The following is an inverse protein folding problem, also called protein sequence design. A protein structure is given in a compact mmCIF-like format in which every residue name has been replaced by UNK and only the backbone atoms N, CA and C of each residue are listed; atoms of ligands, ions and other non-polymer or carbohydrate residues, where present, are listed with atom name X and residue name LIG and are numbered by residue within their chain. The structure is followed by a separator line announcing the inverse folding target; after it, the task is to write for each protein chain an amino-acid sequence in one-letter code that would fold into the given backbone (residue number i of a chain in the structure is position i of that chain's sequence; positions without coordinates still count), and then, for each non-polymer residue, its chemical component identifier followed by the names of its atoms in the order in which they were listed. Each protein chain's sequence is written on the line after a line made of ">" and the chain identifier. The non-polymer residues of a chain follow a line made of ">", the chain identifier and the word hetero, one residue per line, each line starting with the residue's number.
data_IF_729033354167
#
_entry.id   IF_729033354167
#
_cell.length_a   1.000
_cell.length_b   1.000
_cell.length_c   1.000
_cell.angle_alpha   90.00
_cell.angle_beta   90.00
_cell.angle_gamma   90.00
#
_symmetry.space_group_name_H-M   'P 1'
#
loop_
_entity.id
_entity.type
_entity.pdbx_description
1 polymer ?
#
# COMPACT_ATOMS: atom_id res chain seq x y z
N UNK A 1 1.11 -20.18 19.97
CA UNK A 1 0.99 -19.49 18.55
C UNK A 1 0.42 -18.19 18.68
N UNK A 2 -0.40 -17.47 19.13
CA UNK A 2 -0.52 -16.11 19.48
C UNK A 2 0.53 -15.13 19.34
N UNK A 3 1.44 -15.07 20.65
CA UNK A 3 2.31 -14.77 20.81
C UNK A 3 3.70 -13.92 19.97
N UNK A 4 3.89 -15.76 18.93
CA UNK A 4 4.76 -15.22 18.32
C UNK A 4 4.06 -14.38 16.05
N UNK A 5 2.45 -14.53 16.40
CA UNK A 5 1.97 -13.72 15.85
C UNK A 5 2.16 -12.36 16.04
N UNK A 6 2.15 -11.55 17.00
CA UNK A 6 2.45 -10.55 17.91
C UNK A 6 2.79 -9.96 17.38
N UNK A 7 4.60 -10.73 17.53
CA UNK A 7 5.63 -10.27 18.02
C UNK A 7 6.18 -10.19 16.44
N UNK A 8 5.28 -10.55 14.82
CA UNK A 8 5.63 -10.58 13.35
C UNK A 8 5.08 -8.91 13.51
N UNK A 9 3.70 -8.85 13.91
CA UNK A 9 2.68 -7.94 13.46
C UNK A 9 3.55 -6.44 14.36
N UNK A 10 4.13 -6.93 15.68
CA UNK A 10 4.94 -5.34 15.79
C UNK A 10 6.17 -4.67 15.49
N UNK A 11 6.94 -5.77 14.92
CA UNK A 11 8.01 -5.87 13.43
C UNK A 11 7.51 -4.89 12.73
N UNK A 12 6.93 -5.69 11.98
CA UNK A 12 5.92 -4.64 10.93
C UNK A 12 5.90 -3.38 11.07
N UNK A 13 5.07 -2.77 12.15
CA UNK A 13 4.63 -1.44 12.32
C UNK A 13 6.04 -0.71 12.35
N UNK A 14 6.97 -1.54 13.52
CA UNK A 14 8.09 -0.77 13.61
C UNK A 14 9.13 -0.55 12.47
N UNK A 15 9.06 -1.19 11.24
CA UNK A 15 9.64 -1.62 10.10
C UNK A 15 9.02 -0.08 9.31
N UNK A 16 7.69 -0.19 9.16
CA UNK A 16 6.76 0.64 8.23
C UNK A 16 6.96 1.78 8.85
N UNK A 17 6.55 2.25 10.14
CA UNK A 17 6.58 3.81 10.72
C UNK A 17 7.78 4.38 10.92
N UNK A 18 9.14 3.35 11.12
CA UNK A 18 10.32 3.76 11.75
C UNK A 18 10.08 4.34 12.98
N UNK A 19 9.10 3.99 13.40
CA UNK A 19 8.98 4.21 14.89
C UNK A 19 8.73 3.09 16.03
N UNK A 20 10.13 3.23 16.88
CA UNK A 20 10.09 2.31 18.17
C UNK A 20 9.40 1.93 19.14
N UNK A 21 8.27 1.42 19.43
CA UNK A 21 7.11 0.82 20.60
C UNK A 21 7.58 1.18 21.50
N UNK A 22 7.69 1.75 22.66
CA UNK A 22 8.02 1.82 24.10
C UNK A 22 7.02 1.22 24.73
N UNK A 23 5.82 0.95 24.56
CA UNK A 23 5.06 0.40 24.97
C UNK A 23 4.05 -0.94 24.14
N UNK A 24 4.55 -2.14 23.63
CA UNK A 24 3.97 -2.68 22.61
C UNK A 24 2.59 -2.88 23.26
N UNK A 25 2.17 -3.21 24.29
CA UNK A 25 0.60 -3.72 25.05
C UNK A 25 -0.60 -2.05 23.85
N UNK A 26 0.19 -0.83 23.52
CA UNK A 26 -0.45 -0.19 23.11
C UNK A 26 -0.99 -0.63 21.72
N UNK A 27 -0.12 -1.24 20.78
CA UNK A 27 -0.16 -2.06 19.60
C UNK A 27 -1.32 -3.03 19.79
N UNK A 28 -1.28 -3.64 20.80
CA UNK A 28 -2.39 -4.66 20.97
C UNK A 28 -4.13 -4.07 21.06
N UNK A 29 -3.64 -3.28 22.25
CA UNK A 29 -5.03 -2.40 22.19
C UNK A 29 -5.66 -1.89 21.12
N UNK A 30 -4.76 -1.19 19.73
CA UNK A 30 -5.17 -0.65 18.62
C UNK A 30 -5.70 -1.29 17.62
N UNK A 31 -5.19 -2.52 17.90
CA UNK A 31 -5.51 -3.81 17.13
C UNK A 31 -7.04 -4.77 17.28
N UNK A 32 -7.09 -4.62 18.21
CA UNK A 32 -8.40 -5.12 19.46
C UNK A 32 -9.73 -4.80 19.30
N UNK A 33 -10.76 -5.18 18.17
CA UNK A 33 -11.60 -4.42 18.50
C UNK A 33 -12.79 -4.27 19.01
N UNK A 34 -13.75 -3.59 19.55
CA UNK A 34 -14.34 -3.49 20.65
C UNK A 34 -15.91 -5.06 20.70
N UNK A 35 -15.41 -5.28 19.97
CA UNK A 35 -16.51 -6.74 19.67
C UNK A 35 -16.13 -7.65 20.29
N UNK A 36 -14.82 -7.72 20.48
CA UNK A 36 -13.49 -8.81 21.11
C UNK A 36 -13.82 -8.96 22.68
N UNK A 37 -14.93 -9.98 23.19
CA UNK A 37 -14.90 -9.90 24.32
C UNK A 37 -14.22 -10.67 24.92
N UNK A 38 -13.36 -9.87 25.58
CA UNK A 38 -12.14 -9.76 26.64
C UNK A 38 -11.53 -8.94 27.59
N UNK A 39 -10.93 -8.70 28.71
CA UNK A 39 -10.51 -7.90 29.61
C UNK A 39 -9.48 -6.90 29.19
N UNK A 40 -9.52 -6.57 27.86
CA UNK A 40 -8.48 -5.54 27.57
C UNK A 40 -8.99 -4.79 26.88
N UNK A 41 -8.92 -3.64 26.79
CA UNK A 41 -8.79 -1.97 26.38
C UNK A 41 -9.56 -2.15 24.96
N UNK A 42 -9.99 -2.23 24.58
CA UNK A 42 -10.66 -1.62 23.10
C UNK A 42 -9.89 -0.90 22.36
N UNK A 43 -10.01 -1.06 21.38
CA UNK A 43 -9.40 0.39 20.21
C UNK A 43 -9.77 1.99 20.57
N UNK A 44 -11.25 2.01 21.10
CA UNK A 44 -12.47 2.82 21.15
C UNK A 44 -11.60 4.11 21.20
N UNK A 45 -10.92 4.41 22.41
CA UNK A 45 -10.42 5.33 22.52
C UNK A 45 -9.11 6.02 22.35
N UNK A 46 -8.38 5.23 21.39
CA UNK A 46 -7.25 5.52 20.65
C UNK A 46 -7.89 5.84 19.25
N UNK A 47 -8.85 5.48 18.92
CA UNK A 47 -9.77 6.05 17.34
C UNK A 47 -10.24 7.32 18.08
N UNK A 48 -10.85 7.71 18.73
CA UNK A 48 -11.59 8.60 19.29
C UNK A 48 -10.35 9.99 19.26
N UNK A 49 -9.22 9.46 19.80
CA UNK A 49 -7.90 10.62 19.71
C UNK A 49 -7.10 10.78 18.57
N UNK A 50 -7.15 9.70 17.50
CA UNK A 50 -6.66 9.76 16.08
C UNK A 50 -7.69 10.61 15.25
N UNK A 51 -9.33 10.19 15.61
CA UNK A 51 -9.89 11.74 14.95
C UNK A 51 -9.94 12.99 15.14
N UNK A 52 -9.52 13.01 16.47
CA UNK A 52 -8.74 14.17 17.59
C UNK A 52 -7.85 15.06 16.64
N UNK A 53 -6.74 14.12 16.57
CA UNK A 53 -5.42 14.74 15.48
C UNK A 53 -5.71 14.71 14.28
N UNK A 54 -6.45 13.85 13.52
CA UNK A 54 -7.12 14.25 12.00
C UNK A 54 -7.55 15.23 12.11
N UNK A 55 -8.58 16.08 12.90
CA UNK A 55 -9.44 17.02 12.84
C UNK A 55 -8.58 18.59 12.86
N UNK A 56 -7.53 18.43 14.00
CA UNK A 56 -6.59 19.25 13.91
C UNK A 56 -5.66 19.75 12.45
N UNK A 57 -5.47 18.00 11.80
CA UNK A 57 -4.63 18.55 10.34
C UNK A 57 -5.92 18.88 9.63
N UNK A 58 -6.87 18.73 9.46
CA UNK A 58 -7.78 19.20 8.76
C UNK A 58 -8.01 20.90 8.67
N UNK A 59 -8.68 21.14 9.92
CA UNK A 59 -8.41 22.45 10.67
C UNK A 59 -7.49 23.31 9.78
N UNK A 60 -6.26 22.92 10.10
CA UNK A 60 -5.10 23.66 9.93
C UNK A 60 -5.12 23.95 8.21
N UNK A 61 -5.13 22.77 7.32
CA UNK A 61 -5.19 22.82 5.37
C UNK A 61 -6.60 23.78 5.60
N UNK A 62 -7.81 23.79 6.09
CA UNK A 62 -8.53 24.86 6.20
C UNK A 62 -8.49 26.38 6.30
N UNK A 63 -7.54 26.54 7.15
CA UNK A 63 -7.05 27.74 7.31
C UNK A 63 -6.29 28.24 6.26
N UNK A 64 -5.44 27.33 5.73
CA UNK A 64 -4.58 27.45 4.62
C UNK A 64 -4.98 27.78 3.66
N UNK A 65 -6.19 27.22 3.07
CA UNK A 65 -7.00 27.32 2.18
C UNK A 65 -8.03 28.84 1.47
N UNK A 66 -8.32 28.44 3.30
CA UNK A 66 -8.88 30.28 3.05
C UNK A 66 -8.15 31.37 2.82
N UNK A 67 -7.10 31.35 3.87
CA UNK A 67 -5.53 32.28 3.38
C UNK A 67 -5.30 32.95 2.40
N UNK A 68 -5.13 31.81 1.79
CA UNK A 68 -4.80 31.55 -0.02
C UNK A 68 -5.85 32.04 -0.69
N UNK A 69 -6.56 32.64 -0.72
CA UNK A 69 -8.06 33.07 -1.19
C UNK A 69 -8.66 31.74 -1.68
N UNK A 70 -9.02 30.57 -0.84
CA UNK A 70 -9.56 29.47 -1.95
C UNK A 70 -9.06 29.54 -3.14
N UNK A 71 -7.59 28.52 -2.98
CA UNK A 71 -6.48 28.29 -4.12
C UNK A 71 -6.34 27.34 -3.93
N UNK A 72 -6.47 25.75 -4.03
CA UNK A 72 -6.72 24.67 -4.60
C UNK A 72 -4.79 24.10 -4.05
N UNK A 73 -4.07 25.12 -5.55
CA UNK A 73 -3.13 24.73 -5.78
C UNK A 73 -1.99 25.18 -5.37
N UNK A 74 -2.03 26.53 -4.77
CA UNK A 74 -1.65 26.77 -3.91
C UNK A 74 -1.61 26.14 -1.92
N UNK A 75 -2.54 25.71 -1.64
CA UNK A 75 -2.55 25.00 -0.82
C UNK A 75 -2.19 23.87 -0.76
N UNK A 76 -2.44 22.67 -1.61
CA UNK A 76 -1.92 21.66 -2.06
C UNK A 76 0.31 21.80 -2.12
N UNK A 77 0.39 23.31 -2.50
CA UNK A 77 1.92 23.04 -2.46
C UNK A 77 2.45 23.84 -1.16
N UNK A 78 1.85 24.16 -0.03
CA UNK A 78 1.88 24.23 1.02
C UNK A 78 2.01 23.32 1.81
N UNK A 79 0.91 22.31 1.77
CA UNK A 79 0.83 21.29 2.21
C UNK A 79 1.47 19.62 1.62
N UNK A 80 1.73 19.78 0.67
CA UNK A 80 2.25 18.32 0.30
C UNK A 80 3.35 17.68 1.41
N UNK A 81 4.38 18.70 1.22
CA UNK A 81 5.60 18.44 2.05
C UNK A 81 5.88 17.88 3.40
N UNK A 82 4.43 18.52 4.32
CA UNK A 82 3.79 18.45 5.26
C UNK A 82 3.73 16.54 5.10
N UNK A 83 2.81 16.43 4.30
CA UNK A 83 2.11 15.34 4.05
C UNK A 83 2.35 13.98 3.70
N UNK A 84 3.42 14.36 2.95
CA UNK A 84 4.73 13.29 2.29
C UNK A 84 5.48 12.92 3.56
N UNK A 85 5.50 13.51 4.82
CA UNK A 85 6.04 12.90 5.74
C UNK A 85 5.39 12.20 6.18
N UNK A 86 4.03 12.31 6.19
CA UNK A 86 3.22 11.42 6.98
C UNK A 86 2.47 10.23 6.02
N UNK A 87 2.74 10.13 4.80
CA UNK A 87 2.70 9.08 4.12
C UNK A 87 3.87 8.40 3.93
N UNK A 88 4.51 7.52 4.00
CA UNK A 88 5.91 6.87 3.98
C UNK A 88 5.48 6.57 2.65
N UNK A 89 6.59 6.58 1.21
CA UNK A 89 6.55 5.55 0.17
C UNK A 89 6.20 4.19 0.12
N UNK A 90 6.16 3.64 1.57
CA UNK A 90 5.49 2.03 1.47
C UNK A 90 4.13 2.17 1.82
N UNK A 91 3.51 3.29 2.23
CA UNK A 91 1.92 3.07 2.24
C UNK A 91 1.76 3.85 0.73
N UNK A 92 1.87 3.90 0.31
CA UNK A 92 1.53 3.83 -1.62
C UNK A 92 1.80 2.67 -2.64
N UNK A 93 0.95 1.38 -1.90
CA UNK A 93 0.69 0.55 -2.30
C UNK A 93 -0.17 0.66 -3.83
N UNK A 94 -0.56 1.83 -4.27
CA UNK A 94 -1.22 1.92 -5.57
C UNK A 94 0.15 1.79 -6.45
N UNK A 95 1.92 1.77 -6.13
CA UNK A 95 2.75 2.10 -7.01
C UNK A 95 3.09 0.65 -7.60
N UNK A 96 2.63 -0.18 -7.01
CA UNK A 96 2.51 -1.63 -7.62
C UNK A 96 2.65 -1.54 -9.14
N UNK A 97 1.61 -1.15 -9.43
CA UNK A 97 0.66 -0.80 -10.80
C UNK A 97 1.58 -0.15 -11.38
N UNK A 98 1.45 0.97 -11.03
CA UNK A 98 2.40 2.20 -11.59
C UNK A 98 3.81 1.81 -12.22
N UNK A 99 4.71 1.06 -11.36
CA UNK A 99 5.90 0.70 -11.31
C UNK A 99 5.77 -1.13 -12.29
N UNK A 100 4.87 -1.07 -12.29
CA UNK A 100 4.87 -2.21 -13.18
C UNK A 100 4.75 -1.67 -14.66
N UNK A 101 3.52 -0.80 -15.03
CA UNK A 101 3.02 -0.24 -16.09
C UNK A 101 4.65 0.66 -17.00
N UNK A 102 5.19 1.28 -15.86
CA UNK A 102 6.23 1.81 -16.03
C UNK A 102 7.62 0.96 -16.56
N UNK A 103 7.76 0.12 -15.48
CA UNK A 103 8.81 -1.04 -16.12
C UNK A 103 8.69 -1.96 -17.98
N UNK A 104 7.35 -2.29 -17.91
CA UNK A 104 6.85 -2.38 -19.24
C UNK A 104 6.79 -1.33 -21.00
N UNK A 105 6.27 -0.33 -20.12
CA UNK A 105 6.91 1.23 -20.98
C UNK A 105 8.73 1.19 -21.72
N UNK A 106 9.21 1.24 -20.50
CA UNK A 106 10.58 1.30 -20.74
C UNK A 106 11.15 0.18 -21.59
N UNK A 107 10.51 -0.54 -21.61
CA UNK A 107 11.06 -1.80 -21.83
C UNK A 107 10.21 -2.18 -23.28
N UNK A 108 9.61 -1.39 -23.90
CA UNK A 108 8.60 -1.71 -25.28
C UNK A 108 7.94 -2.92 -24.65
N UNK A 109 7.55 -3.36 -23.70
CA UNK A 109 6.29 -4.51 -23.37
C UNK A 109 5.46 -4.26 -23.62
N UNK A 110 4.19 -4.91 -24.18
CA UNK A 110 2.86 -5.20 -24.27
C UNK A 110 1.90 -5.52 -22.97
N UNK A 111 1.07 -4.70 -22.56
CA UNK A 111 0.47 -5.63 -21.17
C UNK A 111 -1.01 -5.68 -21.58
N UNK A 112 -1.27 -6.25 -20.65
CA UNK A 112 -2.61 -7.18 -21.15
C UNK A 112 -2.94 -7.31 -19.47
N UNK A 113 -4.29 -6.49 -19.23
CA UNK A 113 -5.32 -7.37 -17.85
C UNK A 113 -6.32 -8.04 -18.16
N UNK A 114 -6.53 -9.14 -17.52
CA UNK A 114 -7.98 -9.46 -17.80
C UNK A 114 -8.40 -9.78 -16.57
N UNK A 115 -9.80 -9.57 -16.23
CA UNK A 115 -10.46 -9.26 -14.96
C UNK A 115 -11.59 -10.42 -14.94
N UNK A 116 -11.58 -11.54 -13.66
CA UNK A 116 -12.32 -12.71 -13.82
C UNK A 116 -12.65 -11.90 -12.07
N UNK A 117 -12.47 -10.78 -11.92
CA UNK A 117 -13.66 -10.36 -10.37
C UNK A 117 -14.51 -11.15 -10.10
N UNK A 118 -15.54 -10.87 -10.75
CA UNK A 118 -17.10 -11.67 -10.72
C UNK A 118 -16.89 -13.07 -10.56
N UNK A 119 -16.16 -13.86 -11.02
CA UNK A 119 -16.16 -15.30 -11.13
C UNK A 119 -15.03 -15.61 -10.33
N UNK A 120 -14.13 -15.52 -9.82
CA UNK A 120 -13.32 -16.00 -9.06
C UNK A 120 -12.37 -15.03 -8.48
N UNK A 121 -12.50 -13.60 -7.96
CA UNK A 121 -12.28 -12.56 -7.27
C UNK A 121 -10.34 -12.47 -7.59
N UNK A 122 -10.32 -12.64 -8.78
CA UNK A 122 -9.25 -12.81 -9.61
C UNK A 122 -8.67 -11.41 -10.79
N UNK A 123 -7.46 -11.20 -10.46
CA UNK A 123 -7.10 -10.50 -11.65
C UNK A 123 -5.82 -10.94 -11.86
N UNK A 124 -5.35 -10.96 -13.31
CA UNK A 124 -4.09 -11.78 -13.67
C UNK A 124 -3.58 -10.72 -14.80
N UNK A 125 -2.20 -10.28 -14.99
CA UNK A 125 -1.76 -10.13 -15.88
C UNK A 125 -0.77 -10.87 -17.27
N UNK A 126 -0.66 -10.05 -18.26
CA UNK A 126 0.18 -10.77 -19.49
C UNK A 126 1.07 -9.42 -19.52
N UNK A 127 2.30 -10.20 -20.42
CA UNK A 127 3.19 -9.15 -20.66
C UNK A 127 3.43 -9.77 -21.97
N UNK A 128 3.61 -9.14 -22.98
CA UNK A 128 3.94 -9.63 -24.69
C UNK A 128 3.41 -11.29 -24.88
N UNK A 129 1.90 -11.28 -24.47
CA UNK A 129 0.92 -12.44 -24.16
C UNK A 129 1.13 -13.51 -23.30
N UNK A 130 2.06 -13.32 -22.91
CA UNK A 130 3.01 -14.54 -21.50
C UNK A 130 2.46 -13.95 -20.62
N UNK A 131 1.81 -14.73 -19.45
CA UNK A 131 1.50 -14.71 -18.20
C UNK A 131 2.41 -14.41 -17.20
N UNK A 132 2.50 -12.95 -16.97
CA UNK A 132 3.39 -12.22 -16.14
C UNK A 132 2.86 -12.31 -14.26
N UNK A 133 2.04 -11.88 -14.24
CA UNK A 133 1.25 -12.07 -12.94
C UNK A 133 -0.29 -12.25 -12.59
N UNK A 134 -1.00 -12.93 -11.08
CA UNK A 134 -1.63 -12.96 -10.67
C UNK A 134 -2.17 -12.61 -9.59
N UNK A 135 -2.89 -11.92 -8.89
CA UNK A 135 -3.80 -11.65 -7.64
C UNK A 135 -5.33 -12.13 -7.44
N UNK A 136 -5.14 -12.86 -5.69
CA UNK A 136 -6.38 -12.68 -5.39
C UNK A 136 -6.78 -12.21 -4.18
N UNK A 137 -8.36 -11.76 -4.06
CA UNK A 137 -8.56 -10.90 -2.89
C UNK A 137 -9.69 -11.97 -2.10
N UNK A 138 -9.96 -12.01 -0.92
CA UNK A 138 -10.45 -12.57 -0.10
C UNK A 138 -11.93 -11.79 0.31
N UNK A 139 -13.06 -12.36 1.03
CA UNK A 139 -14.29 -12.03 0.90
C UNK A 139 -14.82 -10.51 2.07
N UNK A 140 -14.80 -9.52 1.93
CA UNK A 140 -14.74 -8.34 2.16
C UNK A 140 -13.81 -7.76 1.40
N UNK A 141 -12.66 -7.94 0.77
CA UNK A 141 -11.48 -6.97 0.17
C UNK A 141 -11.76 -6.18 -1.34
N UNK A 142 -11.36 -5.00 -1.19
CA UNK A 142 -11.78 -4.22 -2.87
C UNK A 142 -10.67 -5.16 -3.75
N UNK A 143 -11.36 -4.57 -4.83
CA UNK A 143 -10.91 -5.15 -6.20
C UNK A 143 -9.27 -4.76 -6.32
N UNK A 144 -9.07 -3.54 -5.90
CA UNK A 144 -7.78 -2.34 -5.88
C UNK A 144 -7.10 -3.69 -5.29
N UNK A 145 -6.94 -4.24 -4.40
CA UNK A 145 -6.03 -5.10 -3.52
C UNK A 145 -5.67 -6.35 -4.62
N UNK A 146 -6.69 -6.83 -5.05
CA UNK A 146 -5.93 -8.20 -5.84
C UNK A 146 -5.80 -7.88 -7.32
N UNK A 147 -6.23 -6.23 -7.95
CA UNK A 147 -4.78 -5.55 -8.77
C UNK A 147 -3.35 -5.15 -8.27
N UNK A 148 -3.37 -5.27 -6.67
CA UNK A 148 -1.96 -4.27 -6.19
C UNK A 148 -0.89 -5.60 -6.12
N UNK A 149 -2.02 -6.95 -5.82
CA UNK A 149 -1.28 -8.09 -5.39
C UNK A 149 -0.85 -8.70 -6.84
N UNK A 150 -1.93 -8.85 -8.17
CA UNK A 150 -1.10 -9.19 -9.71
C UNK A 150 0.20 -8.40 -10.16
N UNK A 151 -0.12 -6.78 -9.65
CA UNK A 151 0.70 -6.25 -10.68
C UNK A 151 1.99 -6.54 -9.79
N UNK A 152 2.31 -6.50 -8.67
CA UNK A 152 3.44 -6.64 -7.92
C UNK A 152 4.48 -7.77 -8.39
N UNK A 153 3.09 -9.09 -8.46
CA UNK A 153 3.77 -10.18 -8.91
C UNK A 153 4.77 -10.56 -10.45
N UNK A 154 3.74 -9.64 -11.35
CA UNK A 154 4.00 -9.12 -12.97
C UNK A 154 5.25 -8.26 -12.69
N UNK A 155 5.18 -7.64 -11.97
CA UNK A 155 6.67 -6.78 -11.89
C UNK A 155 8.19 -7.44 -11.54
N UNK A 156 7.92 -8.47 -10.74
CA UNK A 156 9.09 -9.08 -10.20
C UNK A 156 9.39 -10.09 -11.56
N UNK A 157 8.29 -10.45 -11.56
CA UNK A 157 8.68 -12.10 -13.13
C UNK A 157 8.89 -11.26 -14.25
N UNK A 158 8.73 -10.42 -14.71
CA UNK A 158 9.18 -9.17 -15.84
C UNK A 158 10.51 -8.91 -15.40
N UNK A 159 10.71 -8.64 -14.36
CA UNK A 159 12.46 -8.08 -14.33
C UNK A 159 13.34 -9.49 -13.95
N UNK A 160 12.69 -11.04 -13.74
CA UNK A 160 13.34 -11.77 -14.07
C UNK A 160 13.83 -12.27 -15.35
N UNK A 161 12.88 -12.33 -16.29
CA UNK A 161 12.49 -12.58 -17.42
C UNK A 161 13.69 -11.84 -18.43
N UNK A 162 13.81 -10.23 -18.09
CA UNK A 162 14.55 -9.17 -18.32
C UNK A 162 15.86 -9.35 -18.14
N UNK A 163 16.45 -9.96 -17.05
CA UNK A 163 17.67 -10.47 -16.24
C UNK A 163 18.18 -11.98 -17.08
N UNK A 164 17.35 -12.45 -17.23
CA UNK A 164 17.37 -13.75 -17.86
C UNK A 164 17.75 -13.40 -19.22
N UNK A 165 17.25 -12.20 -20.62
CA UNK A 165 17.24 -12.20 -21.43
C UNK A 165 19.19 -11.45 -21.92
N UNK A 166 19.12 -10.50 -20.80
CA UNK A 166 20.65 -10.00 -20.86
C UNK A 166 21.78 -11.11 -20.91
N UNK A 167 21.57 -12.09 -19.72
CA UNK A 167 22.80 -12.95 -19.17
C UNK A 167 22.88 -13.91 -20.86
N UNK A 168 21.54 -14.41 -21.72
CA UNK A 168 21.62 -15.25 -23.30
C UNK A 168 22.55 -14.42 -24.15
N UNK A 169 21.97 -13.28 -24.29
CA UNK A 169 22.85 -11.68 -25.18
C UNK A 169 24.11 -12.26 -24.82
N UNK A 170 24.57 -11.82 -23.78
CA UNK A 170 26.04 -11.63 -23.77
C UNK A 170 26.94 -12.95 -23.66
N UNK A 171 26.74 -14.03 -23.92
CA UNK A 171 26.88 -15.61 -24.25
C UNK A 171 27.24 -15.89 -25.81
N UNK A 172 26.41 -15.65 -26.37
CA UNK A 172 26.71 -15.46 -27.78
C UNK A 172 27.13 -14.46 -28.39
N UNK A 173 28.06 -13.37 -28.02
CA UNK A 173 28.86 -12.56 -28.95
C UNK A 173 30.20 -12.68 -28.51
#
# INVERSE_FOLDING_TARGET
>A
MEEQSFQKRERLVQEITGYKLKNPNLLHQAFTHPSVPQNWASNDRMEYLGDSILNIVEALIGAIYIDCNCSIDTTWQAVKDMLQSLITPETLEIQSVTKFIELCQKNNLRIQLVDNWDKTREIEYFVDGKFAGKGKSSLGEKKETAKNKAANNAYHQVIKNLREKTSVDEMQS
#
